data_IF_290599300623
#
_entry.id   IF_290599300623
#
_cell.length_a   1.000
_cell.length_b   1.000
_cell.length_c   1.000
_cell.angle_alpha   90.00
_cell.angle_beta   90.00
_cell.angle_gamma   90.00
#
_symmetry.space_group_name_H-M   'P 1'
#
loop_
_entity.id
_entity.type
_entity.pdbx_description
1 polymer ?
#
# COMPACT_ATOMS: atom_id res chain seq x y z
N UNK A 1 19.54 -7.80 12.07
CA UNK A 1 18.86 -7.63 11.72
C UNK A 1 17.95 -8.45 12.52
N UNK A 2 16.48 -7.93 13.12
CA UNK A 2 15.62 -9.06 14.32
C UNK A 2 14.81 -10.14 13.88
N UNK A 3 15.22 -10.23 11.94
CA UNK A 3 14.78 -11.60 11.52
C UNK A 3 15.37 -12.48 10.72
N UNK A 4 16.54 -13.21 10.74
CA UNK A 4 17.68 -13.68 10.34
C UNK A 4 16.95 -14.95 9.11
N UNK A 5 16.72 -15.16 7.79
CA UNK A 5 16.23 -14.88 7.05
C UNK A 5 16.87 -16.78 6.71
N UNK A 6 17.49 -17.08 7.73
CA UNK A 6 17.96 -18.61 7.62
C UNK A 6 16.97 -19.45 8.47
N UNK A 7 16.18 -18.50 9.48
CA UNK A 7 14.92 -19.33 10.66
C UNK A 7 13.73 -19.08 10.10
N UNK A 8 13.38 -17.50 9.52
CA UNK A 8 12.06 -17.39 8.71
C UNK A 8 11.66 -17.98 7.90
N UNK A 9 12.85 -18.91 6.98
CA UNK A 9 12.73 -18.97 5.23
C UNK A 9 11.26 -19.63 5.51
N UNK A 10 10.52 -19.99 5.94
CA UNK A 10 9.09 -21.04 5.61
C UNK A 10 8.10 -19.95 5.94
N UNK A 11 8.32 -19.30 6.51
CA UNK A 11 7.13 -18.11 7.04
C UNK A 11 7.59 -16.93 5.55
N UNK A 12 8.24 -16.67 5.17
CA UNK A 12 8.63 -15.84 3.56
C UNK A 12 7.77 -16.63 3.00
N UNK A 13 8.49 -17.94 2.65
CA UNK A 13 7.55 -19.00 1.42
C UNK A 13 6.36 -18.95 1.50
N UNK A 14 5.50 -19.16 2.60
CA UNK A 14 4.10 -19.28 3.14
C UNK A 14 3.49 -17.79 2.54
N UNK A 15 4.32 -16.65 3.15
CA UNK A 15 3.22 -15.43 2.37
C UNK A 15 3.96 -15.10 1.21
N UNK A 16 4.76 -15.60 0.72
CA UNK A 16 4.67 -15.69 -1.00
C UNK A 16 3.95 -16.87 -1.42
N UNK A 17 3.66 -17.96 -1.34
CA UNK A 17 2.33 -18.30 -1.33
C UNK A 17 1.36 -17.78 -1.60
N UNK A 18 0.86 -17.11 -0.23
CA UNK A 18 -0.42 -16.47 0.14
C UNK A 18 -0.48 -15.76 -0.98
N UNK A 19 0.35 -14.67 -1.75
CA UNK A 19 0.13 -13.74 -2.20
C UNK A 19 -0.04 -14.14 -3.58
N UNK A 20 0.86 -15.41 -4.17
CA UNK A 20 0.31 -15.80 -5.24
C UNK A 20 -0.90 -16.29 -5.47
N UNK A 21 -1.27 -16.89 -4.64
CA UNK A 21 -2.99 -17.47 -4.50
C UNK A 21 -3.83 -16.43 -4.27
N UNK A 22 -3.73 -15.43 -3.76
CA UNK A 22 -4.73 -14.36 -3.73
C UNK A 22 -4.83 -13.75 -5.41
N UNK A 23 -3.81 -13.72 -5.88
CA UNK A 23 -3.11 -12.52 -7.36
C UNK A 23 -3.83 -13.90 -8.28
N UNK A 24 -3.66 -15.07 -8.19
CA UNK A 24 -4.28 -16.02 -9.19
C UNK A 24 -5.84 -15.95 -8.71
N UNK A 25 -6.10 -16.01 -8.02
CA UNK A 25 -8.11 -16.32 -8.24
C UNK A 25 -8.86 -14.38 -7.92
N UNK A 26 -8.01 -13.47 -7.87
CA UNK A 26 -8.16 -12.25 -8.42
C UNK A 26 -8.54 -12.30 -9.71
N UNK A 27 -7.60 -12.29 -10.33
CA UNK A 27 -7.18 -12.29 -11.90
C UNK A 27 -8.06 -13.02 -12.32
N UNK A 28 -7.71 -14.83 -12.16
CA UNK A 28 -8.46 -15.86 -12.60
C UNK A 28 -9.50 -16.31 -12.56
N UNK A 29 -10.67 -15.75 -11.43
CA UNK A 29 -11.99 -16.01 -11.06
C UNK A 29 -12.40 -15.13 -11.09
N UNK A 30 -12.50 -13.88 -10.75
CA UNK A 30 -13.37 -12.65 -10.48
C UNK A 30 -13.78 -11.45 -11.33
N UNK A 31 -12.72 -11.27 -12.95
CA UNK A 31 -12.98 -10.23 -13.06
C UNK A 31 -12.86 -10.74 -14.78
N UNK A 32 -13.73 -11.09 -15.08
CA UNK A 32 -14.80 -11.03 -16.98
C UNK A 32 -15.50 -9.89 -17.12
N UNK A 33 -15.64 -9.01 -16.49
CA UNK A 33 -16.42 -7.57 -17.14
C UNK A 33 -15.65 -6.75 -16.52
N UNK A 34 -15.28 -5.86 -17.42
CA UNK A 34 -14.15 -4.53 -17.53
C UNK A 34 -15.15 -3.41 -17.94
N UNK A 35 -16.19 -2.91 -16.81
CA UNK A 35 -16.61 -1.97 -16.66
C UNK A 35 -15.70 -0.84 -16.89
N UNK A 36 -15.81 -0.03 -18.00
CA UNK A 36 -14.75 1.21 -17.89
C UNK A 36 -15.08 2.18 -16.88
N UNK A 37 -15.02 2.48 -16.07
CA UNK A 37 -15.57 3.73 -15.19
C UNK A 37 -14.70 4.83 -15.85
N UNK A 38 -15.23 5.76 -16.32
CA UNK A 38 -15.22 7.32 -16.38
C UNK A 38 -14.49 8.31 -15.74
N UNK A 39 -12.96 8.51 -16.23
CA UNK A 39 -12.21 9.83 -15.50
C UNK A 39 -13.11 10.74 -14.46
N UNK A 40 -14.34 10.87 -14.71
CA UNK A 40 -15.17 12.02 -14.11
C UNK A 40 -15.39 11.10 -13.10
N UNK A 41 -16.07 9.82 -13.10
CA UNK A 41 -16.54 9.05 -12.33
C UNK A 41 -15.32 8.49 -11.05
N UNK A 42 -14.27 8.30 -11.54
CA UNK A 42 -13.03 7.75 -11.28
C UNK A 42 -12.63 8.81 -9.91
N UNK A 43 -12.51 10.27 -10.67
CA UNK A 43 -11.86 11.23 -9.76
C UNK A 43 -13.25 11.36 -8.71
N UNK A 44 -14.29 11.80 -8.78
CA UNK A 44 -15.40 11.59 -8.04
C UNK A 44 -14.98 10.58 -6.80
N UNK A 45 -15.01 9.28 -6.81
CA UNK A 45 -14.50 8.03 -6.41
C UNK A 45 -13.76 8.48 -5.28
N UNK A 46 -12.48 8.91 -5.80
CA UNK A 46 -11.04 8.95 -5.38
C UNK A 46 -11.40 10.10 -4.38
N UNK A 47 -11.71 10.87 -4.45
CA UNK A 47 -12.13 12.35 -3.48
C UNK A 47 -12.82 11.57 -2.51
N UNK A 48 -13.97 11.14 -2.29
CA UNK A 48 -14.74 10.40 -1.64
C UNK A 48 -14.01 9.79 -0.71
N UNK A 49 -13.18 8.70 -1.21
CA UNK A 49 -12.01 7.60 -0.20
C UNK A 49 -11.19 8.57 0.73
N UNK A 50 -10.66 9.70 -0.15
CA UNK A 50 -9.64 10.62 0.44
C UNK A 50 -10.31 11.67 1.25
N UNK A 51 -11.21 11.81 1.27
CA UNK A 51 -12.20 12.83 1.87
C UNK A 51 -12.56 12.10 3.57
N UNK A 52 -12.70 10.54 3.26
CA UNK A 52 -13.23 9.58 4.44
C UNK A 52 -12.05 9.89 5.15
N UNK A 53 -10.91 9.18 4.47
CA UNK A 53 -9.60 8.86 4.97
C UNK A 53 -9.44 10.39 5.85
N UNK A 54 -9.47 11.45 5.54
CA UNK A 54 -8.96 12.63 6.04
C UNK A 54 -10.34 12.64 7.22
N UNK A 55 -11.31 12.36 7.41
CA UNK A 55 -12.72 12.18 8.70
C UNK A 55 -11.89 11.89 9.60
N UNK A 56 -11.29 10.56 9.02
CA UNK A 56 -10.74 9.17 9.59
C UNK A 56 -9.98 9.94 10.37
N UNK A 57 -8.81 10.89 9.77
CA UNK A 57 -7.58 11.04 10.16
C UNK A 57 -7.80 11.87 11.68
N UNK A 58 -8.56 12.73 11.45
CA UNK A 58 -9.32 13.85 12.26
C UNK A 58 -9.96 13.28 13.50
N UNK A 59 -10.84 12.35 13.54
CA UNK A 59 -11.43 11.42 14.35
C UNK A 59 -10.44 10.80 15.36
N UNK A 60 -9.49 10.26 14.81
CA UNK A 60 -8.28 9.65 15.19
C UNK A 60 -7.23 10.27 15.86
N UNK A 61 -6.85 11.58 15.61
CA UNK A 61 -6.48 12.60 16.18
C UNK A 61 -7.02 13.12 17.48
N UNK A 62 -8.84 12.82 17.40
CA UNK A 62 -9.23 13.75 18.55
C UNK A 62 -9.61 12.26 19.83
N UNK A 63 -9.82 11.10 18.74
CA UNK A 63 -9.56 10.03 20.01
C UNK A 63 -8.05 9.81 20.64
N UNK A 64 -7.39 10.12 19.89
CA UNK A 64 -5.78 9.72 20.66
C UNK A 64 -5.07 11.28 21.49
N UNK A 65 -5.97 12.46 21.46
CA UNK A 65 -5.81 13.69 21.96
C UNK A 65 -6.87 13.27 23.52
N UNK A 66 -7.75 12.32 23.49
CA UNK A 66 -9.02 12.16 24.27
C UNK A 66 -8.32 11.16 25.26
N UNK A 67 -7.24 10.41 24.49
CA UNK A 67 -6.53 8.89 25.32
C UNK A 67 -5.34 9.43 25.91
N UNK A 68 -4.73 10.52 25.42
CA UNK A 68 -3.88 10.97 25.95
C UNK A 68 -3.87 12.00 27.07
N UNK A 69 -5.06 12.74 27.07
CA UNK A 69 -4.91 13.66 28.21
C UNK A 69 -5.82 12.98 28.98
N UNK A 70 -6.93 11.61 28.97
CA UNK A 70 -6.66 10.74 30.37
C UNK A 70 -5.88 10.04 31.36
N UNK A 71 -4.30 10.00 30.40
CA UNK A 71 -3.47 9.68 31.07
C UNK A 71 -2.34 9.99 31.48
N UNK A 72 -2.01 10.60 32.42
CA UNK A 72 -1.25 11.15 33.05
C UNK A 72 0.31 10.88 33.16
N UNK A 73 0.28 9.07 33.02
CA UNK A 73 1.55 8.47 33.21
C UNK A 73 2.31 8.25 31.89
N UNK A 74 1.49 8.12 30.54
CA UNK A 74 1.66 8.59 29.58
C UNK A 74 2.32 9.32 28.68
N UNK A 75 2.03 10.64 29.17
CA UNK A 75 2.73 12.14 29.05
C UNK A 75 4.05 12.15 29.65
N UNK A 76 4.20 11.79 30.93
CA UNK A 76 5.51 11.42 31.83
C UNK A 76 6.43 10.72 31.09
N UNK A 77 6.13 9.58 31.05
CA UNK A 77 6.68 9.01 29.60
C UNK A 77 7.36 9.41 28.70
N UNK A 78 6.63 9.94 27.80
CA UNK A 78 6.58 10.38 26.46
C UNK A 78 7.61 11.61 26.57
N UNK A 79 7.38 12.67 27.68
CA UNK A 79 8.08 14.28 28.10
C UNK A 79 7.25 15.06 26.48
N UNK A 80 6.14 14.55 26.28
CA UNK A 80 5.22 15.80 25.27
C UNK A 80 4.43 15.80 25.56
N UNK A 81 3.60 16.78 25.07
CA UNK A 81 2.34 17.30 25.63
C UNK A 81 0.90 16.58 24.97
N UNK A 82 0.07 15.88 25.22
CA UNK A 82 -0.88 15.14 24.70
C UNK A 82 -1.59 15.46 23.60
N UNK A 83 -0.92 17.24 22.89
CA UNK A 83 -1.69 17.71 21.66
C UNK A 83 0.01 17.37 20.92
N UNK A 84 1.10 17.43 20.99
CA UNK A 84 2.17 16.94 20.56
C UNK A 84 2.23 15.50 19.91
N UNK A 85 1.25 14.50 20.96
CA UNK A 85 1.69 13.32 20.41
C UNK A 85 0.21 13.06 19.32
N UNK A 86 -0.98 13.25 20.01
CA UNK A 86 -1.78 13.54 18.99
C UNK A 86 -1.59 14.00 17.87
N UNK A 87 -1.06 15.24 17.92
CA UNK A 87 -0.44 15.70 16.24
C UNK A 87 0.57 14.43 15.74
N UNK A 88 1.09 14.34 16.56
CA UNK A 88 2.39 13.25 15.81
C UNK A 88 1.89 12.06 15.15
N UNK A 89 0.70 11.17 16.29
CA UNK A 89 -0.17 10.18 15.59
C UNK A 89 -1.17 10.17 14.18
N UNK A 90 -1.78 11.65 14.08
CA UNK A 90 -2.32 12.16 13.20
C UNK A 90 -1.53 12.23 11.86
N UNK A 91 -0.32 12.61 11.85
CA UNK A 91 0.83 13.03 10.94
C UNK A 91 1.27 11.68 10.67
N UNK A 92 1.78 10.51 11.44
CA UNK A 92 2.08 9.22 10.48
C UNK A 92 0.89 8.39 10.16
N UNK A 93 0.24 8.40 10.82
CA UNK A 93 -1.29 8.05 9.46
C UNK A 93 -1.04 9.21 8.49
N UNK A 94 -1.65 10.32 8.78
CA UNK A 94 -1.55 11.13 6.92
C UNK A 94 -0.38 10.74 6.02
N UNK A 95 1.21 10.72 6.93
CA UNK A 95 1.99 10.25 5.92
C UNK A 95 1.73 9.10 5.53
N UNK A 96 1.52 8.39 6.34
CA UNK A 96 1.50 6.61 5.53
C UNK A 96 0.38 6.49 4.40
N UNK A 97 -0.08 7.10 4.57
CA UNK A 97 -1.72 7.13 3.49
C UNK A 97 -1.21 7.89 2.28
N UNK A 98 -0.90 9.14 2.46
CA UNK A 98 -0.22 9.84 1.26
C UNK A 98 0.75 9.03 0.64
N UNK A 99 1.81 8.47 1.23
CA UNK A 99 3.10 7.71 0.69
C UNK A 99 2.47 6.05 -0.23
N UNK A 100 1.11 5.63 0.41
CA UNK A 100 0.54 4.60 0.26
C UNK A 100 -0.08 4.89 -1.40
N UNK A 101 -0.68 6.30 -1.40
CA UNK A 101 -1.45 6.54 -2.51
C UNK A 101 -0.35 7.05 -3.39
N UNK A 102 0.72 8.02 -3.01
CA UNK A 102 1.20 8.29 -4.52
C UNK A 102 2.04 6.72 -4.75
N UNK A 103 2.50 5.76 -4.29
CA UNK A 103 2.91 4.33 -4.49
C UNK A 103 1.85 3.72 -5.30
N UNK A 104 0.84 3.67 -5.12
CA UNK A 104 -0.62 3.79 -6.20
C UNK A 104 -0.83 4.33 -7.15
N UNK A 105 -0.60 5.33 -7.45
CA UNK A 105 -0.86 6.48 -8.47
C UNK A 105 0.37 5.69 -9.56
N UNK A 106 1.86 6.06 -8.96
CA UNK A 106 2.95 5.93 -9.43
C UNK A 106 2.74 4.59 -10.29
N UNK A 107 2.53 3.58 -10.03
CA UNK A 107 2.11 2.39 -10.67
C UNK A 107 1.35 2.25 -11.68
N UNK A 108 0.05 2.89 -11.30
CA UNK A 108 -0.73 2.69 -12.42
C UNK A 108 -0.12 3.77 -13.68
N UNK A 109 0.18 4.84 -13.45
CA UNK A 109 1.33 5.94 -14.48
C UNK A 109 1.99 5.33 -14.96
N UNK A 110 2.72 4.10 -14.89
CA UNK A 110 3.94 3.06 -15.33
C UNK A 110 3.12 2.21 -16.31
N UNK A 111 2.12 2.38 -15.98
CA UNK A 111 1.38 0.95 -17.41
C UNK A 111 0.76 1.79 -18.06
N UNK A 112 0.10 3.14 -18.43
CA UNK A 112 -0.63 4.00 -19.11
C UNK A 112 0.16 3.98 -19.40
N UNK A 113 1.52 4.79 -19.14
CA UNK A 113 2.52 5.23 -20.23
C UNK A 113 3.11 3.69 -21.24
N UNK A 114 3.12 2.89 -20.39
CA UNK A 114 3.70 1.79 -21.23
C UNK A 114 2.71 1.19 -22.30
N UNK A 115 1.07 1.09 -21.84
CA UNK A 115 0.23 0.92 -22.52
C UNK A 115 -0.32 1.61 -23.98
N UNK A 116 0.25 2.99 -23.83
CA UNK A 116 0.37 4.05 -24.89
C UNK A 116 1.45 3.63 -25.68
N UNK A 117 2.44 3.41 -25.07
CA UNK A 117 3.45 3.46 -26.13
C UNK A 117 3.67 2.41 -26.93
N UNK A 118 2.82 0.83 -26.58
CA UNK A 118 3.13 0.09 -27.32
C UNK A 118 1.31 0.18 -28.12
N UNK A 119 0.37 1.25 -28.11
CA UNK A 119 -0.85 1.14 -28.70
C UNK A 119 -1.81 -0.24 -28.31
N UNK A 120 -1.65 -0.71 -26.90
CA UNK A 120 -2.42 -1.66 -26.45
C UNK A 120 -3.94 -1.22 -26.91
N UNK A 121 -4.54 -2.39 -27.10
CA UNK A 121 -6.14 -2.33 -27.51
C UNK A 121 -6.86 -2.99 -25.79
N UNK A 122 -7.45 -1.99 -25.63
CA UNK A 122 -8.52 -2.27 -24.01
C UNK A 122 -8.80 -3.48 -23.81
N UNK A 123 -8.94 -4.14 -24.71
CA UNK A 123 -9.12 -5.98 -24.44
C UNK A 123 -8.16 -6.95 -24.33
N UNK A 124 -7.06 -6.42 -24.28
CA UNK A 124 -5.92 -6.94 -23.89
C UNK A 124 -4.95 -6.33 -22.68
N UNK A 125 -4.98 -5.23 -22.51
CA UNK A 125 -4.57 -4.37 -21.28
C UNK A 125 -4.70 -5.22 -19.41
N UNK A 126 -6.23 -5.61 -19.62
CA UNK A 126 -6.03 -6.86 -18.30
C UNK A 126 -5.00 -7.99 -18.27
N UNK A 127 -4.96 -8.35 -20.02
CA UNK A 127 -4.28 -9.83 -19.38
C UNK A 127 -2.66 -9.27 -19.80
N UNK A 128 -1.88 -8.27 -20.34
CA UNK A 128 -1.06 -7.37 -19.80
C UNK A 128 -0.52 -6.95 -18.77
N UNK A 129 -1.54 -6.45 -17.70
CA UNK A 129 -1.36 -6.13 -16.63
C UNK A 129 -1.12 -7.46 -15.34
N UNK A 130 -1.77 -8.54 -15.73
CA UNK A 130 -1.56 -9.46 -15.00
C UNK A 130 0.09 -9.93 -15.45
N UNK A 131 0.63 -10.45 -16.49
CA UNK A 131 1.94 -10.39 -16.47
C UNK A 131 3.11 -9.79 -16.20
N UNK A 132 2.63 -8.73 -16.56
CA UNK A 132 3.12 -7.34 -15.75
C UNK A 132 3.53 -7.41 -14.59
N UNK A 133 2.12 -7.46 -13.48
CA UNK A 133 2.50 -7.60 -12.09
C UNK A 133 3.25 -8.47 -11.93
N UNK A 134 3.20 -9.76 -12.52
CA UNK A 134 3.54 -10.77 -11.72
C UNK A 134 4.95 -10.87 -12.18
N UNK A 135 5.59 -10.28 -13.01
CA UNK A 135 7.09 -9.91 -13.49
C UNK A 135 7.32 -9.30 -12.76
N UNK A 136 6.82 -7.94 -11.94
CA UNK A 136 7.00 -7.13 -11.13
C UNK A 136 7.43 -7.39 -9.78
N UNK A 137 6.28 -8.80 -9.35
CA UNK A 137 6.70 -9.20 -8.37
C UNK A 137 7.60 -9.78 -8.18
N UNK A 138 7.82 -10.81 -9.12
CA UNK A 138 9.08 -11.64 -9.30
C UNK A 138 10.61 -11.33 -9.39
N UNK A 139 10.44 -9.56 -9.99
CA UNK A 139 11.88 -9.00 -10.27
C UNK A 139 11.96 -8.43 -8.62
N UNK A 140 10.66 -7.86 -8.27
CA UNK A 140 10.58 -7.62 -6.78
C UNK A 140 11.76 -8.35 -5.55
N UNK A 141 11.07 -9.53 -5.70
CA UNK A 141 11.73 -10.71 -4.82
C UNK A 141 12.93 -11.15 -5.15
N UNK A 142 13.37 -11.42 -6.25
CA UNK A 142 14.47 -11.37 -6.45
C UNK A 142 15.69 -9.77 -6.17
N UNK A 143 15.52 -8.66 -6.41
CA UNK A 143 15.87 -7.39 -5.87
C UNK A 143 16.44 -7.29 -4.47
N UNK A 144 15.53 -7.62 -3.72
CA UNK A 144 14.91 -7.89 -2.02
C UNK A 144 15.97 -9.03 -1.80
N UNK A 145 16.14 -10.44 -1.86
CA UNK A 145 16.86 -11.18 -1.88
C UNK A 145 18.03 -10.87 -2.14
N UNK A 146 18.36 -10.11 -3.04
CA UNK A 146 20.34 -10.14 -3.68
C UNK A 146 20.55 -8.60 -2.47
N UNK A 147 19.27 -7.76 -2.69
CA UNK A 147 19.68 -6.98 -1.52
C UNK A 147 19.91 -7.06 -0.09
N UNK A 148 19.06 -8.21 0.22
CA UNK A 148 19.51 -8.82 2.16
C UNK A 148 20.63 -9.57 1.93
N UNK A 149 20.94 -10.04 0.78
CA UNK A 149 22.88 -11.20 0.83
C UNK A 149 23.60 -9.84 0.54
N UNK A 150 23.55 -8.45 0.17
CA UNK A 150 24.56 -7.80 0.01
C UNK A 150 24.85 -6.95 1.43
N UNK A 151 23.92 -6.74 2.07
CA UNK A 151 23.23 -5.89 3.34
C UNK A 151 23.76 -6.74 4.16
N UNK A 152 24.46 -8.21 4.11
CA UNK A 152 25.08 -9.17 5.22
C UNK A 152 26.51 -9.09 4.80
N UNK A 153 27.41 -8.80 3.87
CA UNK A 153 28.62 -8.31 4.01
C UNK A 153 29.06 -6.76 4.00
#
# INVERSE_FOLDING_TARGET
MLFPFAEYYWFYGAFVLFVLLMLSLDLGVFNRHAHVISPKEAIGWSAFWISLALLFNFGFYQFAWWKFSGNPELLALAGKSAEELARQVGLEFLTGFVVEKALAVDNIFVFVVVFNYFGIPAIYQHRVLFYGVLGALLFRAIFIALGALLMQY
#
